data_IF_933643006484
#
_entry.id   IF_933643006484
#
_cell.length_a   1.000
_cell.length_b   1.000
_cell.length_c   1.000
_cell.angle_alpha   90.00
_cell.angle_beta   90.00
_cell.angle_gamma   90.00
#
_symmetry.space_group_name_H-M   'P 1'
#
loop_
_entity.id
_entity.type
_entity.pdbx_description
1 polymer ?
#
# COMPACT_ATOMS: atom_id res chain seq x y z
N UNK A 1 -5.69 -8.53 -6.77
CA UNK A 1 -6.41 -7.34 -6.06
C UNK A 1 -5.87 -5.98 -6.03
N UNK A 2 -6.44 -5.08 -5.16
CA UNK A 2 -5.84 -3.92 -5.23
C UNK A 2 -6.05 -3.46 -4.05
N UNK A 3 -5.63 -2.54 -3.00
CA UNK A 3 -5.82 -1.73 -1.84
C UNK A 3 -4.62 -1.11 -1.86
N UNK A 4 -4.99 -0.33 -0.35
CA UNK A 4 -3.68 0.76 0.41
C UNK A 4 -2.66 -0.32 0.80
N UNK A 5 -1.75 -0.01 1.43
CA UNK A 5 -0.59 -0.79 1.81
C UNK A 5 -0.99 -0.53 2.89
N UNK A 6 -0.21 -1.98 3.85
CA UNK A 6 -0.58 -1.81 5.41
C UNK A 6 0.88 -1.44 6.29
N UNK A 7 1.45 -0.68 7.02
CA UNK A 7 2.82 -0.47 7.78
C UNK A 7 2.98 -1.91 8.51
N UNK A 8 3.96 -1.97 9.22
CA UNK A 8 3.72 -3.23 10.08
C UNK A 8 2.54 -3.67 11.64
N UNK A 9 2.41 -2.52 11.25
CA UNK A 9 1.08 -2.43 12.73
C UNK A 9 -0.40 -2.50 11.93
N UNK A 10 -0.12 -2.46 11.04
CA UNK A 10 -1.66 -2.81 9.54
C UNK A 10 -2.35 -1.54 9.24
N UNK A 11 -1.31 -0.40 9.78
CA UNK A 11 -2.37 0.70 9.25
C UNK A 11 -1.90 1.05 8.06
N UNK A 12 -2.49 2.20 7.04
CA UNK A 12 -2.27 2.57 6.02
C UNK A 12 -1.21 3.28 5.96
N UNK A 13 -0.40 2.43 4.89
CA UNK A 13 1.14 3.19 5.02
C UNK A 13 1.28 4.05 4.42
N UNK A 14 2.27 5.48 5.26
CA UNK A 14 1.51 6.77 4.91
C UNK A 14 2.51 7.62 3.57
N UNK A 15 2.30 8.37 2.70
CA UNK A 15 2.65 8.94 1.42
C UNK A 15 3.35 10.20 1.98
N UNK A 16 2.60 11.04 3.26
CA UNK A 16 2.11 12.56 3.50
C UNK A 16 3.13 13.27 3.15
N UNK A 17 4.73 12.60 3.31
CA UNK A 17 5.71 13.12 3.46
C UNK A 17 7.01 12.88 2.59
N UNK A 18 6.00 11.67 1.58
CA UNK A 18 7.55 10.88 1.11
C UNK A 18 7.46 11.15 -0.57
N UNK A 19 8.76 11.30 -0.92
CA UNK A 19 8.65 11.94 -2.62
C UNK A 19 8.08 11.04 -3.37
N UNK A 20 7.60 12.03 -4.51
CA UNK A 20 7.40 10.66 -5.90
C UNK A 20 7.51 9.89 -6.23
N UNK A 21 7.11 8.68 -6.77
CA UNK A 21 7.37 7.39 -7.08
C UNK A 21 7.61 6.75 -5.47
N UNK A 22 7.51 6.83 -4.48
CA UNK A 22 7.80 6.42 -3.00
C UNK A 22 7.04 4.91 -3.04
N UNK A 23 5.48 4.85 -3.02
CA UNK A 23 4.09 3.89 -2.90
C UNK A 23 4.34 3.17 -4.66
N UNK A 24 5.26 3.59 -5.64
CA UNK A 24 4.91 2.47 -6.62
C UNK A 24 6.21 1.48 -6.23
N UNK A 25 7.62 2.03 -5.56
CA UNK A 25 8.66 1.54 -5.48
C UNK A 25 8.64 0.47 -4.46
N UNK A 26 7.73 0.80 -3.23
CA UNK A 26 7.04 0.43 -1.97
C UNK A 26 5.99 -0.78 -2.48
N UNK A 27 5.24 -0.62 -3.12
CA UNK A 27 4.30 -1.83 -3.71
C UNK A 27 4.72 -2.70 -4.63
N UNK A 28 5.75 -2.43 -5.30
CA UNK A 28 6.68 -3.46 -6.50
C UNK A 28 7.16 -4.38 -5.75
N UNK A 29 8.30 -3.30 -5.02
CA UNK A 29 9.48 -4.48 -3.68
C UNK A 29 8.53 -5.31 -2.56
N UNK A 30 7.66 -4.94 -2.31
CA UNK A 30 7.17 -5.15 -0.77
C UNK A 30 5.83 -6.08 -0.90
N UNK A 31 5.17 -6.01 -1.66
CA UNK A 31 3.98 -6.24 -2.45
C UNK A 31 3.77 -7.35 -3.21
N UNK A 32 4.79 -6.93 -4.12
CA UNK A 32 4.81 -7.81 -5.60
C UNK A 32 3.95 -7.53 -6.51
N UNK A 33 3.22 -5.67 -6.10
CA UNK A 33 2.00 -5.45 -7.04
C UNK A 33 2.73 -5.01 -8.26
N UNK A 34 1.83 -4.90 -9.28
CA UNK A 34 2.27 -4.29 -10.71
C UNK A 34 2.69 -2.85 -10.85
N UNK A 35 1.71 -2.01 -9.63
CA UNK A 35 2.25 -0.68 -9.23
C UNK A 35 1.55 0.17 -8.08
N UNK A 36 1.75 1.35 -7.91
CA UNK A 36 1.36 2.02 -6.72
C UNK A 36 1.82 3.24 -6.74
N UNK A 37 0.79 4.09 -5.92
CA UNK A 37 0.78 4.97 -6.23
C UNK A 37 0.34 6.20 -4.77
N UNK A 38 0.59 7.35 -4.51
CA UNK A 38 0.37 8.18 -3.45
C UNK A 38 -1.44 9.02 -3.26
N UNK A 39 -2.17 7.98 -3.09
CA UNK A 39 -3.56 7.95 -2.62
C UNK A 39 -3.57 8.59 -1.31
N UNK A 40 -3.28 10.39 -1.72
CA UNK A 40 -2.90 10.97 -0.19
C UNK A 40 -3.77 10.89 0.73
N UNK A 41 -3.42 10.41 2.03
CA UNK A 41 -2.18 10.38 2.66
C UNK A 41 -1.54 9.52 2.40
N UNK A 42 -2.44 8.10 1.63
CA UNK A 42 -1.83 6.61 2.00
C UNK A 42 -1.43 6.06 0.88
N UNK A 43 -0.46 5.13 0.38
CA UNK A 43 -0.09 4.14 -1.04
C UNK A 43 -0.87 3.26 -1.25
N UNK A 44 -1.52 3.55 -2.66
CA UNK A 44 -2.27 2.79 -2.88
C UNK A 44 -1.80 1.71 -4.03
N UNK A 45 -2.26 0.02 -4.19
CA UNK A 45 -1.28 -0.54 -4.85
C UNK A 45 -2.44 -1.31 -6.01
N UNK A 46 -1.88 -1.28 -7.15
CA UNK A 46 -2.54 -2.12 -8.34
C UNK A 46 -1.82 -3.88 -8.46
N UNK A 47 -2.21 -4.50 -9.16
CA UNK A 47 -1.95 -5.80 -9.03
C UNK A 47 -1.23 -7.09 -8.28
N UNK A 48 -1.85 -6.17 -6.88
CA UNK A 48 -1.11 -7.33 -5.75
C UNK A 48 -2.29 -8.62 -6.10
N UNK A 49 -0.68 -9.63 -5.62
CA UNK A 49 -1.29 -11.31 -5.55
C UNK A 49 -2.04 -11.13 -4.28
N UNK A 50 -3.21 -12.50 -4.83
CA UNK A 50 -4.36 -12.31 -3.54
C UNK A 50 -3.93 -13.16 -2.50
N UNK A 51 -2.83 -13.31 -2.02
CA UNK A 51 -2.01 -13.59 -0.79
C UNK A 51 -1.12 -12.95 0.04
N UNK A 52 -1.18 -11.96 -0.78
CA UNK A 52 -0.66 -10.41 -0.04
C UNK A 52 -1.81 -9.55 0.96
N UNK A 53 -1.37 -9.69 1.85
CA UNK A 53 -2.43 -8.58 2.53
C UNK A 53 -2.47 -7.42 2.33
N UNK A 54 -3.08 -6.48 1.67
CA UNK A 54 -3.52 -5.38 1.32
C UNK A 54 -4.60 -4.70 2.97
N UNK A 55 -4.62 -3.20 2.75
CA UNK A 55 -5.82 -3.18 4.26
C UNK A 55 -6.88 -3.51 3.51
N UNK A 56 -8.01 -3.61 4.42
CA UNK A 56 -9.41 -4.01 4.65
C UNK A 56 -10.05 -3.46 5.87
N UNK A 57 -11.19 -3.21 5.87
CA UNK A 57 -12.10 -2.40 6.55
C UNK A 57 -12.32 -3.14 8.00
N UNK A 58 -12.27 -4.61 7.55
CA UNK A 58 -12.65 -5.26 8.59
C UNK A 58 -11.34 -5.73 9.64
N UNK A 59 -9.86 -6.00 8.59
CA UNK A 59 -8.73 -6.05 9.77
C UNK A 59 -8.10 -4.40 10.10
N UNK A 60 -8.68 -3.63 9.96
CA UNK A 60 -7.89 -1.82 10.20
C UNK A 60 -7.26 -2.03 11.91
N UNK A 61 -6.49 -1.12 11.91
CA UNK A 61 -6.00 -0.32 13.08
C UNK A 61 -6.15 0.88 13.17
N UNK A 62 -5.96 1.86 11.84
CA UNK A 62 -5.78 2.92 11.33
C UNK A 62 -5.32 2.65 9.51
#
# INVERSE_FOLDING_TARGET
>A
KEGYAMDHEGCKFSCFIRPAGFCDGYCKTHLKASSGYCAWPACYCYGVPDHIKVWDYATNKC
#
